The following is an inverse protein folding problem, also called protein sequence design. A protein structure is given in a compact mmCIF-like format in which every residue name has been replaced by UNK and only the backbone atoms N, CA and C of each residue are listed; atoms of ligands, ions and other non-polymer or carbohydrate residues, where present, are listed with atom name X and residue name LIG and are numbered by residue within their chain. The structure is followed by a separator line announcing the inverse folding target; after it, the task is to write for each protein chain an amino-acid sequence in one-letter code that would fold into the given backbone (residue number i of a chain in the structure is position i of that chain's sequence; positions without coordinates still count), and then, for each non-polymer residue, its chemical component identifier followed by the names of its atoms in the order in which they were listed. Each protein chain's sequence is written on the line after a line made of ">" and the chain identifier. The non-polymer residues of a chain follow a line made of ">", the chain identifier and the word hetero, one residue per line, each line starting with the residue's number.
data_IF_435645421563
#
_entry.id   IF_435645421563
#
_cell.length_a   1.000
_cell.length_b   1.000
_cell.length_c   1.000
_cell.angle_alpha   90.00
_cell.angle_beta   90.00
_cell.angle_gamma   90.00
#
_symmetry.space_group_name_H-M   'P 1'
#
loop_
_entity.id
_entity.type
_entity.pdbx_description
1 polymer ?
#
# COMPACT_ATOMS: atom_id res chain seq x y z
N UNK A 1 5.51 64.67 -7.90
CA UNK A 1 5.29 63.68 -9.07
C UNK A 1 5.80 62.22 -8.05
N UNK A 2 4.37 61.97 -7.83
CA UNK A 2 4.61 60.79 -7.01
C UNK A 2 5.18 59.12 -8.84
N UNK A 3 5.58 58.03 -7.93
CA UNK A 3 5.30 56.69 -8.31
C UNK A 3 5.88 56.12 -7.22
N UNK A 4 5.32 55.67 -6.38
CA UNK A 4 4.55 54.41 -6.25
C UNK A 4 4.66 53.19 -6.76
N UNK A 5 4.89 52.34 -6.69
CA UNK A 5 4.89 50.54 -6.98
C UNK A 5 6.28 49.65 -6.86
N UNK A 6 6.68 48.94 -6.24
CA UNK A 6 5.65 48.12 -5.54
C UNK A 6 6.47 46.87 -4.87
N UNK A 7 6.91 46.81 -3.76
CA UNK A 7 7.94 45.62 -3.19
C UNK A 7 7.16 43.93 -3.63
N UNK A 8 8.23 43.60 -4.44
CA UNK A 8 8.73 42.52 -5.51
C UNK A 8 8.20 41.77 -4.58
N UNK A 9 7.39 41.13 -4.33
CA UNK A 9 6.56 39.65 -3.29
C UNK A 9 6.78 38.60 -4.46
N UNK A 10 7.74 38.43 -4.85
CA UNK A 10 8.16 37.16 -5.18
C UNK A 10 8.06 36.03 -3.72
N UNK A 11 6.60 35.85 -3.94
CA UNK A 11 6.10 34.64 -3.13
C UNK A 11 5.48 33.55 -3.55
N UNK A 12 5.99 32.55 -3.38
CA UNK A 12 5.25 31.70 -3.23
C UNK A 12 3.87 30.64 -4.37
N UNK A 13 4.77 30.15 -5.78
CA UNK A 13 4.18 29.07 -6.79
C UNK A 13 4.72 27.72 -6.72
N UNK A 14 6.12 28.73 -7.34
CA UNK A 14 7.22 27.13 -7.15
C UNK A 14 7.64 26.62 -5.52
N UNK A 15 7.15 27.54 -4.92
CA UNK A 15 7.69 27.01 -3.10
C UNK A 15 6.97 26.44 -2.82
N UNK A 16 6.02 25.85 -2.63
CA UNK A 16 4.92 25.32 -2.13
C UNK A 16 5.55 23.88 -2.61
N UNK A 17 5.15 23.23 -3.56
CA UNK A 17 5.57 22.16 -4.14
C UNK A 17 7.07 21.64 -3.97
N UNK A 18 8.18 22.82 -4.50
CA UNK A 18 9.44 22.74 -4.07
C UNK A 18 9.87 22.04 -2.30
N UNK A 19 9.30 22.85 -1.73
CA UNK A 19 9.31 22.54 -0.19
C UNK A 19 8.87 21.62 0.18
N UNK A 20 7.61 20.68 -0.62
CA UNK A 20 7.09 19.50 -0.48
C UNK A 20 8.29 18.51 -0.77
N UNK A 21 9.06 18.83 -1.90
CA UNK A 21 9.91 18.42 -2.72
C UNK A 21 11.58 17.79 -1.42
N UNK A 22 11.36 19.04 -0.89
CA UNK A 22 12.47 18.89 0.19
C UNK A 22 12.19 18.26 1.07
N UNK A 23 11.14 18.56 1.61
CA UNK A 23 10.70 17.55 2.99
C UNK A 23 10.79 15.98 2.77
N UNK A 24 9.79 16.14 2.10
CA UNK A 24 9.89 14.45 1.09
C UNK A 24 11.28 13.88 0.82
N UNK A 25 12.35 15.00 0.88
CA UNK A 25 13.70 14.00 0.36
C UNK A 25 14.75 13.25 1.58
N UNK A 26 14.42 13.97 2.47
CA UNK A 26 15.26 12.95 3.71
C UNK A 26 14.71 11.75 4.30
N UNK A 27 13.27 11.96 4.39
CA UNK A 27 12.32 10.87 4.95
C UNK A 27 12.88 9.80 3.63
N UNK A 28 12.64 9.90 2.40
CA UNK A 28 12.73 9.29 1.40
C UNK A 28 13.25 7.77 1.19
N UNK A 29 14.38 7.87 2.12
CA UNK A 29 15.62 6.69 1.78
C UNK A 29 15.11 5.82 2.96
N UNK A 30 14.75 5.88 3.94
CA UNK A 30 13.92 5.36 5.25
C UNK A 30 12.95 4.90 4.68
N UNK A 31 11.82 5.34 4.04
CA UNK A 31 10.96 4.91 3.40
C UNK A 31 10.94 4.16 2.18
N UNK A 32 12.06 4.26 1.39
CA UNK A 32 12.10 2.96 0.31
C UNK A 32 13.08 1.85 0.89
N UNK A 33 13.43 2.17 1.75
CA UNK A 33 14.04 0.81 2.46
C UNK A 33 12.99 0.30 3.43
N UNK A 34 12.36 0.75 4.05
CA UNK A 34 11.04 0.35 4.61
C UNK A 34 10.11 -0.72 4.09
N UNK A 35 10.07 0.39 2.23
CA UNK A 35 9.43 -0.86 1.23
C UNK A 35 9.75 -1.91 0.96
N UNK A 36 11.38 -1.62 0.67
CA UNK A 36 11.91 -2.85 -0.06
C UNK A 36 11.97 -4.33 1.47
N UNK A 37 12.01 -3.63 2.04
CA UNK A 37 12.26 -5.02 3.24
C UNK A 37 10.58 -5.23 3.36
N UNK A 38 9.71 -4.85 3.00
CA UNK A 38 8.23 -5.51 3.65
C UNK A 38 8.16 -5.82 2.10
N UNK A 39 8.61 -5.98 1.04
CA UNK A 39 8.92 -6.60 -0.12
C UNK A 39 9.35 -7.74 0.17
N UNK A 40 10.61 -7.79 0.22
CA UNK A 40 11.24 -9.14 0.86
C UNK A 40 10.43 -9.85 2.12
N UNK A 41 9.66 -9.44 2.83
CA UNK A 41 9.15 -10.25 3.84
C UNK A 41 7.94 -11.17 2.96
N UNK A 42 7.46 -10.40 1.93
CA UNK A 42 6.50 -11.18 1.17
C UNK A 42 6.99 -12.10 0.46
N UNK A 43 8.01 -11.65 -0.08
CA UNK A 43 8.37 -12.76 -0.48
C UNK A 43 8.97 -13.80 -0.25
N UNK A 44 9.36 -13.47 0.97
CA UNK A 44 9.85 -14.65 1.54
C UNK A 44 8.99 -15.91 2.24
N UNK A 45 7.71 -14.76 2.48
CA UNK A 45 6.27 -15.85 3.35
C UNK A 45 5.66 -16.46 2.10
N UNK A 46 5.36 -16.14 0.71
CA UNK A 46 5.13 -16.80 -0.32
C UNK A 46 5.69 -18.20 -0.58
N UNK A 47 7.33 -17.93 -0.36
CA UNK A 47 8.62 -18.40 -0.51
C UNK A 47 7.75 -20.19 1.00
N UNK A 48 7.67 -19.59 1.95
CA UNK A 48 7.33 -20.42 3.01
C UNK A 48 5.97 -20.78 2.83
N UNK A 49 5.18 -20.70 2.34
CA UNK A 49 3.49 -21.18 1.74
C UNK A 49 3.47 -21.93 0.94
N UNK A 50 4.94 -22.10 0.18
CA UNK A 50 5.02 -23.29 -1.18
C UNK A 50 5.68 -24.45 -0.59
N UNK A 51 6.49 -24.23 -0.20
CA UNK A 51 7.13 -25.68 1.08
C UNK A 51 7.01 -25.75 2.16
N UNK A 52 6.18 -24.95 2.47
CA UNK A 52 6.26 -25.61 4.14
C UNK A 52 4.74 -26.76 4.03
N UNK A 53 5.81 -27.83 5.06
CA UNK A 53 4.24 -28.92 5.13
C UNK A 53 3.02 -28.32 5.87
N UNK A 54 2.10 -28.86 5.61
CA UNK A 54 0.61 -28.10 6.71
C UNK A 54 1.47 -28.20 7.73
N UNK A 55 1.76 -27.20 8.71
CA UNK A 55 1.76 -27.39 10.15
C UNK A 55 -0.15 -26.64 10.22
N UNK A 56 -0.19 -27.46 11.77
CA UNK A 56 -1.20 -27.20 12.75
C UNK A 56 -0.57 -25.71 12.84
N UNK A 57 -1.45 -24.40 13.00
CA UNK A 57 -1.67 -23.05 13.29
C UNK A 57 -1.21 -23.30 14.63
N UNK A 58 0.35 -22.72 14.54
CA UNK A 58 0.72 -21.92 16.11
C UNK A 58 0.12 -20.64 15.88
N UNK A 59 -0.80 -20.64 17.04
CA UNK A 59 -1.31 -19.39 17.31
C UNK A 59 0.01 -18.73 17.63
N UNK A 60 -0.29 -17.19 16.69
CA UNK A 60 1.19 -16.08 16.74
C UNK A 60 0.32 -15.26 17.94
N UNK A 61 1.83 -15.00 18.70
CA UNK A 61 1.98 -14.44 20.25
C UNK A 61 1.24 -12.90 20.17
N UNK A 62 1.18 -12.18 18.63
CA UNK A 62 1.03 -10.75 18.35
C UNK A 62 -0.94 -10.89 17.70
N UNK A 63 -1.50 -11.73 17.55
CA UNK A 63 -2.56 -11.60 17.04
C UNK A 63 -3.67 -10.53 17.41
N UNK A 64 -3.71 -9.86 18.50
CA UNK A 64 -4.48 -8.96 19.52
C UNK A 64 -3.62 -7.63 18.18
N UNK A 65 -2.48 -7.55 18.21
CA UNK A 65 -1.79 -6.32 17.45
C UNK A 65 -1.71 -6.16 16.34
N UNK A 66 -1.67 -7.68 15.30
CA UNK A 66 -2.22 -7.47 14.04
C UNK A 66 -3.18 -7.42 13.60
N UNK A 67 -4.25 -7.87 14.38
CA UNK A 67 -6.07 -6.94 14.74
C UNK A 67 -5.98 -5.54 14.74
N UNK A 68 -5.48 -5.12 15.39
CA UNK A 68 -5.59 -3.66 15.63
C UNK A 68 -5.07 -3.17 14.75
N UNK A 69 -3.79 -3.01 13.72
CA UNK A 69 -3.21 -2.87 12.45
C UNK A 69 -3.99 -3.01 11.74
N UNK A 70 -4.26 -4.20 11.00
CA UNK A 70 -5.52 -4.44 10.17
C UNK A 70 -6.59 -3.43 10.46
N UNK A 71 -7.08 -3.27 11.20
CA UNK A 71 -8.32 -2.48 11.46
C UNK A 71 -7.75 -0.78 11.24
N UNK A 72 -6.42 -0.28 11.43
CA UNK A 72 -6.01 0.68 11.33
C UNK A 72 -5.70 0.87 9.59
N UNK A 73 -5.02 -0.03 8.99
CA UNK A 73 -5.27 -0.77 7.99
C UNK A 73 -6.65 -0.28 6.57
N UNK A 74 -7.73 -0.89 7.46
CA UNK A 74 -8.94 -0.19 6.66
C UNK A 74 -9.51 1.06 6.47
N UNK A 75 -9.03 1.40 8.32
CA UNK A 75 -9.55 2.82 8.47
C UNK A 75 -9.03 3.91 7.23
N UNK A 76 -7.87 3.83 7.44
CA UNK A 76 -6.94 4.62 6.91
C UNK A 76 -6.88 4.29 5.11
N UNK A 77 -6.99 3.41 4.83
CA UNK A 77 -7.15 2.75 3.01
C UNK A 77 -8.92 3.13 2.81
N UNK A 78 -9.40 3.30 3.69
CA UNK A 78 -11.49 4.01 3.23
C UNK A 78 -10.73 5.05 3.12
N UNK A 79 -10.07 5.83 4.18
CA UNK A 79 -10.13 7.60 3.78
C UNK A 79 -9.49 7.88 2.80
N UNK A 80 -8.33 6.97 2.54
CA UNK A 80 -7.48 7.26 1.47
C UNK A 80 -7.87 7.30 -0.01
N UNK A 81 -8.99 6.09 -0.26
CA UNK A 81 -9.75 5.86 -1.36
C UNK A 81 -10.68 6.89 -1.38
N UNK A 82 -11.83 7.48 -0.44
CA UNK A 82 -12.55 8.21 -0.48
C UNK A 82 -11.83 9.68 -1.11
N UNK A 83 -10.59 10.05 -0.72
CA UNK A 83 -10.39 11.07 -1.28
C UNK A 83 -9.62 11.17 -2.66
N UNK A 84 -9.44 9.45 -3.18
CA UNK A 84 -9.06 9.72 -4.35
C UNK A 84 -10.50 9.94 -5.05
N UNK A 85 -11.33 9.36 -4.62
CA UNK A 85 -12.67 9.44 -5.51
C UNK A 85 -13.17 10.95 -5.67
N UNK A 86 -13.09 11.51 -4.27
CA UNK A 86 -13.28 12.89 -4.69
C UNK A 86 -12.88 14.08 -5.54
N UNK A 87 -11.73 13.24 -6.24
CA UNK A 87 -10.51 13.77 -7.23
C UNK A 87 -10.89 13.08 -8.39
N UNK A 88 -12.13 12.02 -8.62
CA UNK A 88 -12.06 10.94 -10.06
C UNK A 88 -11.36 10.51 -10.21
N UNK A 89 -9.97 10.29 -9.75
CA UNK A 89 -9.05 9.55 -9.92
C UNK A 89 -8.56 7.47 -9.66
N UNK A 90 -10.08 7.34 -8.86
CA UNK A 90 -9.77 6.16 -8.47
C UNK A 90 -10.00 4.38 -9.37
N UNK A 91 -10.18 5.39 -10.72
CA UNK A 91 -10.43 4.00 -11.77
C UNK A 91 -9.49 3.97 -12.85
N UNK A 92 -8.70 3.30 -13.24
CA UNK A 92 -8.27 3.10 -14.71
C UNK A 92 -6.30 3.71 -14.60
N UNK A 93 -5.60 4.33 -15.37
CA UNK A 93 -4.54 4.73 -14.86
C UNK A 93 -4.35 5.92 -13.88
N UNK A 94 -4.85 5.42 -12.49
CA UNK A 94 -3.93 6.33 -11.02
C UNK A 94 -3.35 7.29 -11.27
N UNK A 95 -2.03 7.31 -11.55
CA UNK A 95 -0.91 7.77 -12.01
C UNK A 95 -1.21 8.90 -13.35
N UNK A 96 -1.59 8.85 -13.89
CA UNK A 96 -1.94 9.54 -15.24
C UNK A 96 -2.89 10.89 -14.67
N UNK A 97 -4.12 10.41 -14.29
CA UNK A 97 -5.01 10.83 -13.85
C UNK A 97 -4.47 12.09 -12.81
N UNK A 98 -3.69 11.39 -11.79
CA UNK A 98 -3.48 12.18 -10.53
C UNK A 98 -2.17 13.32 -11.28
N UNK A 99 -1.53 13.33 -12.04
CA UNK A 99 -0.33 14.05 -12.73
C UNK A 99 -1.29 15.30 -13.67
N UNK A 100 -1.78 14.52 -14.15
CA UNK A 100 -2.69 16.23 -15.20
C UNK A 100 -4.12 16.68 -13.83
N UNK A 101 -4.02 16.15 -12.65
CA UNK A 101 -4.83 17.05 -12.12
C UNK A 101 -4.01 18.09 -11.06
N UNK A 102 -2.73 17.45 -10.46
CA UNK A 102 -1.49 18.28 -10.35
C UNK A 102 -0.95 19.53 -11.58
N UNK A 103 -1.11 18.85 -12.76
CA UNK A 103 -0.70 20.07 -14.28
C UNK A 103 -1.85 21.21 -13.87
N UNK A 104 -3.23 20.69 -14.01
CA UNK A 104 -4.30 21.80 -13.71
C UNK A 104 -3.84 22.72 -12.39
N UNK A 105 -3.98 22.32 -11.28
CA UNK A 105 -3.47 23.09 -10.21
C UNK A 105 -2.65 23.57 -10.37
N UNK A 106 -1.39 23.26 -10.62
CA UNK A 106 -0.39 24.39 -11.23
C UNK A 106 -0.52 25.70 -11.94
N UNK A 107 -1.44 25.26 -12.45
CA UNK A 107 -2.23 26.50 -13.20
C UNK A 107 -3.19 27.55 -12.97
N UNK A 108 -4.11 26.63 -11.69
CA UNK A 108 -4.98 27.61 -11.64
C UNK A 108 -5.41 26.59 -9.78
N UNK A 109 -4.74 27.37 -8.83
CA UNK A 109 -4.36 26.77 -7.93
C UNK A 109 -5.79 26.64 -6.85
N UNK A 110 -6.22 25.93 -6.33
CA UNK A 110 -7.74 25.43 -5.70
C UNK A 110 -7.29 24.96 -3.91
N UNK A 111 -7.38 26.02 -3.25
CA UNK A 111 -6.37 25.67 -1.90
C UNK A 111 -7.24 23.95 -1.41
N UNK A 112 -8.52 24.18 -1.62
CA UNK A 112 -8.93 22.76 -1.13
C UNK A 112 -8.50 21.78 -2.12
N UNK A 113 -8.23 21.52 -3.45
CA UNK A 113 -7.63 20.33 -3.85
C UNK A 113 -6.01 20.67 -3.22
N UNK A 114 -5.59 21.29 -3.08
CA UNK A 114 -3.99 21.30 -2.74
C UNK A 114 -3.90 20.64 -0.92
N UNK A 115 -4.95 20.70 -0.33
CA UNK A 115 -5.61 19.81 0.41
C UNK A 115 -5.62 18.77 0.94
N UNK A 116 -6.32 18.24 -0.31
CA UNK A 116 -6.65 16.84 -0.58
C UNK A 116 -5.34 16.17 -0.91
N UNK A 117 -4.88 16.69 -1.62
CA UNK A 117 -3.25 16.29 -2.35
C UNK A 117 -2.28 16.36 -0.93
N UNK A 118 -2.43 17.12 -0.31
CA UNK A 118 -1.89 16.70 0.84
C UNK A 118 -2.36 15.72 2.28
N UNK A 119 -3.77 15.69 2.39
CA UNK A 119 -4.38 14.63 3.25
C UNK A 119 -4.05 13.60 2.39
N UNK A 120 -3.93 12.81 0.94
CA UNK A 120 -3.85 11.79 0.20
C UNK A 120 -1.93 11.23 0.35
N UNK A 121 -1.48 12.35 0.51
CA UNK A 121 0.28 11.78 0.83
C UNK A 121 0.71 11.26 1.97
N UNK A 122 -0.06 12.17 2.85
CA UNK A 122 -0.20 11.44 4.89
C UNK A 122 -1.06 10.51 4.72
N UNK A 123 -1.80 10.10 4.09
CA UNK A 123 -2.70 8.67 4.29
C UNK A 123 -2.01 7.54 3.40
N UNK A 124 -1.05 7.91 2.65
CA UNK A 124 0.10 7.09 1.86
C UNK A 124 1.25 7.18 2.78
N UNK A 125 1.51 7.88 3.51
CA UNK A 125 2.63 7.32 4.19
C UNK A 125 2.20 6.54 5.71
N UNK A 126 1.06 6.86 5.92
CA UNK A 126 0.50 5.86 7.20
C UNK A 126 0.24 4.40 6.84
N UNK A 127 -0.31 4.34 5.57
CA UNK A 127 -0.72 3.02 4.54
C UNK A 127 0.36 2.20 4.81
N UNK A 128 1.59 2.65 4.33
CA UNK A 128 3.14 2.36 4.24
C UNK A 128 3.85 1.73 5.38
N UNK A 129 3.14 2.91 6.22
CA UNK A 129 3.69 2.28 7.70
C UNK A 129 3.32 1.59 8.67
N UNK A 130 1.84 1.10 8.24
CA UNK A 130 1.41 0.20 9.20
C UNK A 130 1.33 -0.98 7.98
N UNK A 131 1.32 -0.97 6.80
CA UNK A 131 2.02 -2.23 6.46
C UNK A 131 3.15 -3.00 6.28
N UNK A 132 4.20 -1.81 6.55
CA UNK A 132 5.39 -2.04 7.04
C UNK A 132 5.24 -3.45 8.32
N UNK A 133 4.82 -2.47 9.51
CA UNK A 133 4.67 -3.40 11.10
C UNK A 133 4.21 -4.61 10.73
N UNK A 134 2.85 -4.50 9.71
CA UNK A 134 2.15 -5.86 9.83
C UNK A 134 3.42 -6.72 9.03
N UNK A 135 3.88 -6.58 8.14
CA UNK A 135 5.29 -7.02 7.77
C UNK A 135 6.10 -7.73 8.52
N UNK A 136 6.52 -6.76 9.59
CA UNK A 136 7.27 -7.72 10.70
C UNK A 136 6.58 -8.39 11.74
N UNK A 137 5.32 -8.11 11.68
CA UNK A 137 4.26 -9.19 12.61
C UNK A 137 3.88 -10.57 12.31
N UNK A 138 4.34 -10.65 10.98
CA UNK A 138 3.68 -11.90 9.97
C UNK A 138 2.48 -11.58 9.29
N UNK A 139 1.79 -11.15 8.97
CA UNK A 139 0.38 -10.92 8.61
C UNK A 139 0.48 -11.77 7.48
N UNK A 140 1.12 -12.38 6.83
CA UNK A 140 1.38 -13.79 5.93
C UNK A 140 0.72 -15.13 6.60
N UNK A 141 0.71 -15.14 7.82
CA UNK A 141 -0.44 -15.84 8.08
C UNK A 141 -2.00 -15.79 7.91
N UNK A 142 -2.38 -14.66 7.68
CA UNK A 142 -3.76 -14.68 6.75
C UNK A 142 -3.60 -13.69 5.40
N UNK A 143 -4.03 -14.76 4.75
CA UNK A 143 -4.04 -14.67 2.66
C UNK A 143 -5.00 -13.59 2.89
N UNK A 144 -5.89 -13.20 3.42
CA UNK A 144 -7.01 -12.12 2.76
C UNK A 144 -6.01 -10.85 3.55
N UNK A 145 -5.44 -10.55 4.66
CA UNK A 145 -4.96 -9.04 4.88
C UNK A 145 -3.36 -9.29 3.93
N UNK A 146 -3.06 -10.23 3.30
CA UNK A 146 -1.85 -10.25 2.58
C UNK A 146 -2.29 -9.54 1.28
N UNK A 147 -3.33 -10.33 0.84
CA UNK A 147 -4.01 -9.64 -0.56
C UNK A 147 -4.41 -8.18 -0.38
N UNK A 148 -5.35 -7.93 0.46
CA UNK A 148 -5.23 -6.19 0.74
C UNK A 148 -4.08 -5.40 0.45
N UNK A 149 -2.99 -5.63 1.61
CA UNK A 149 -2.35 -5.48 1.94
C UNK A 149 -1.09 -5.20 0.25
N UNK A 150 -0.73 -6.18 -0.26
CA UNK A 150 -0.66 -5.87 -1.91
C UNK A 150 -1.70 -5.35 -2.47
N UNK A 151 -2.82 -5.40 -2.82
CA UNK A 151 -3.40 -4.51 -3.34
C UNK A 151 -3.40 -2.84 -3.00
N UNK A 152 -3.68 -2.24 -2.10
CA UNK A 152 -3.31 -1.18 -1.58
C UNK A 152 -1.73 -0.60 -1.84
N UNK A 153 -0.59 -1.52 -1.79
CA UNK A 153 0.63 -0.99 -1.77
C UNK A 153 0.40 -0.91 -3.17
N UNK A 154 -0.32 -1.73 -4.43
CA UNK A 154 0.20 -1.13 -6.04
C UNK A 154 -0.58 0.55 -6.01
N UNK A 155 -1.62 0.20 -5.49
CA UNK A 155 -2.47 1.52 -5.39
C UNK A 155 -1.59 2.77 -5.30
N UNK A 156 -1.22 2.86 -3.73
CA UNK A 156 0.15 3.65 -3.24
C UNK A 156 1.38 3.74 -4.22
N UNK A 157 1.90 2.82 -4.79
CA UNK A 157 2.45 2.89 -5.64
C UNK A 157 2.25 3.80 -7.06
N UNK A 158 0.88 3.63 -7.41
CA UNK A 158 0.73 4.45 -8.44
C UNK A 158 0.47 6.18 -8.44
N UNK A 159 -0.15 6.51 -6.71
CA UNK A 159 -0.05 7.63 -6.21
C UNK A 159 0.99 8.56 -5.90
N UNK A 160 2.04 7.45 -5.60
CA UNK A 160 3.20 7.73 -5.45
C UNK A 160 3.99 8.24 -6.78
N UNK A 161 3.90 7.47 -7.67
CA UNK A 161 4.62 7.48 -9.01
C UNK A 161 4.47 9.15 -9.51
N UNK A 162 3.12 9.63 -9.75
CA UNK A 162 2.29 10.78 -10.19
C UNK A 162 2.46 12.26 -8.96
N UNK A 163 3.06 11.93 -7.70
CA UNK A 163 3.38 12.71 -6.92
C UNK A 163 4.99 13.36 -6.90
N UNK A 164 5.41 12.16 -7.30
CA UNK A 164 6.87 12.16 -6.96
C UNK A 164 6.96 11.49 -8.67
N UNK A 165 7.76 12.39 -9.45
CA UNK A 165 8.21 12.12 -10.99
C UNK A 165 9.80 11.94 -10.77
N UNK A 166 10.07 12.12 -9.60
CA UNK A 166 11.80 11.97 -9.94
C UNK A 166 11.92 10.60 -9.45
N UNK A 167 11.27 9.96 -8.12
CA UNK A 167 10.88 8.61 -8.02
C UNK A 167 10.29 8.07 -8.90
N UNK A 168 9.55 7.92 -10.05
CA UNK A 168 8.58 7.58 -10.67
C UNK A 168 9.13 6.02 -10.90
N UNK A 169 10.26 5.66 -11.81
CA UNK A 169 10.96 4.59 -12.08
C UNK A 169 10.64 3.56 -11.14
N UNK A 170 11.33 3.87 -9.70
CA UNK A 170 11.56 2.80 -8.61
C UNK A 170 10.43 2.89 -8.11
N UNK A 171 8.65 3.70 -8.07
CA UNK A 171 7.77 3.02 -7.65
C UNK A 171 6.87 2.51 -8.80
N UNK A 172 7.48 2.57 -9.91
CA UNK A 172 6.93 1.79 -10.75
C UNK A 172 7.15 0.31 -10.91
N UNK A 173 8.26 0.24 -10.64
CA UNK A 173 9.27 -1.17 -10.76
C UNK A 173 8.71 -1.50 -9.50
N UNK A 174 8.57 -1.11 -8.05
CA UNK A 174 7.74 -1.47 -6.81
C UNK A 174 6.47 -2.34 -7.22
N UNK A 175 5.74 -1.31 -7.92
CA UNK A 175 4.02 -1.80 -8.63
C UNK A 175 4.13 -2.84 -9.22
N UNK A 176 5.35 -3.19 -10.27
CA UNK A 176 5.46 -4.24 -11.18
C UNK A 176 5.61 -5.53 -9.70
N UNK A 177 6.64 -5.24 -9.03
CA UNK A 177 6.73 -6.18 -8.03
C UNK A 177 5.42 -6.59 -6.90
N UNK A 178 4.72 -5.87 -6.87
CA UNK A 178 3.28 -5.94 -5.86
C UNK A 178 2.69 -6.98 -6.75
N UNK A 179 2.63 -6.29 -7.86
CA UNK A 179 1.19 -6.97 -9.23
C UNK A 179 1.87 -8.31 -8.91
N UNK A 180 3.50 -8.85 -9.64
CA UNK A 180 3.38 -10.27 -9.54
C UNK A 180 3.64 -11.21 -7.89
N UNK A 181 3.33 -10.26 -7.18
CA UNK A 181 3.31 -10.89 -5.31
C UNK A 181 1.93 -11.46 -5.82
N UNK A 182 1.07 -10.44 -6.22
CA UNK A 182 -0.40 -11.05 -6.45
C UNK A 182 -0.67 -12.45 -6.99
N UNK A 183 -0.18 -12.48 -8.22
CA UNK A 183 0.05 -13.38 -9.17
C UNK A 183 0.43 -14.51 -8.84
N UNK A 184 1.48 -14.41 -8.05
CA UNK A 184 2.66 -15.93 -7.24
C UNK A 184 1.40 -16.54 -5.78
N UNK A 185 0.86 -15.23 -5.43
CA UNK A 185 -0.61 -15.51 -4.09
C UNK A 185 -1.41 -16.13 -4.45
N UNK A 186 -1.81 -16.11 -5.56
CA UNK A 186 -3.23 -16.91 -6.59
C UNK A 186 -2.85 -18.20 -6.90
N UNK A 187 -1.58 -18.24 -7.51
CA UNK A 187 -0.93 -19.73 -7.45
C UNK A 187 -0.64 -20.08 -6.69
N UNK A 188 -0.14 -20.05 -5.38
CA UNK A 188 -0.19 -21.01 -4.88
C UNK A 188 -1.14 -21.31 -3.99
N UNK A 189 -2.34 -20.60 -3.89
CA UNK A 189 -3.28 -21.29 -3.06
C UNK A 189 -4.13 -21.94 -4.06
N UNK A 190 -4.32 -21.86 -5.72
CA UNK A 190 -4.46 -23.56 -6.47
C UNK A 190 -3.55 -24.65 -5.95
N UNK A 191 -2.44 -24.63 -6.12
CA UNK A 191 -1.64 -25.96 -6.02
C UNK A 191 -1.74 -26.32 -4.74
N UNK A 192 -1.90 -25.60 -3.37
CA UNK A 192 -2.52 -26.04 -1.92
C UNK A 192 -3.98 -26.63 -2.16
N UNK A 193 -4.90 -26.48 -3.04
CA UNK A 193 -6.28 -27.08 -3.19
C UNK A 193 -6.20 -28.53 -3.78
N UNK A 194 -5.32 -28.64 -4.68
CA UNK A 194 -4.94 -29.82 -5.74
C UNK A 194 -4.47 -30.66 -4.89
N UNK A 195 -3.39 -30.39 -4.44
CA UNK A 195 -2.66 -31.60 -2.91
C UNK A 195 -3.38 -32.35 -2.06
N UNK A 196 -4.56 -31.16 -1.57
CA UNK A 196 -5.23 -31.64 -0.37
C UNK A 196 -6.02 -33.12 -1.17
N UNK A 197 -5.52 -34.03 -0.59
CA UNK A 197 -6.26 -35.50 -0.53
C UNK A 197 -7.29 -35.52 0.43
N UNK A 198 -7.98 -36.11 -0.19
CA UNK A 198 -9.70 -36.15 0.25
C UNK A 198 -9.52 -36.70 1.90
N UNK A 199 -10.22 -35.90 2.49
CA UNK A 199 -10.31 -36.24 3.93
C UNK A 199 -10.71 -37.57 3.94
N UNK A 200 -9.75 -38.46 4.73
CA UNK A 200 -10.71 -39.94 4.80
C UNK A 200 -11.39 -39.90 6.13
N UNK A 201 -12.69 -39.58 5.54
CA UNK A 201 -13.71 -39.91 6.53
C UNK A 201 -13.49 -40.95 7.59
N UNK A 202 -13.32 -41.04 8.80
CA UNK A 202 -13.27 -41.71 10.04
C UNK A 202 -14.75 -42.52 9.46
N UNK A 203 -14.46 -43.55 9.50
CA UNK A 203 -15.12 -44.90 9.90
C UNK A 203 -15.34 -45.20 11.26
N UNK A 204 -16.68 -44.57 11.58
CA UNK A 204 -17.29 -44.56 13.34
C UNK A 204 -17.72 -46.27 13.52
N UNK A 205 -16.45 -47.31 14.04
CA UNK A 205 -16.93 -48.44 14.18
C UNK A 205 -17.25 -48.24 15.31
N UNK A 206 -19.06 -48.28 15.31
CA UNK A 206 -19.75 -49.15 16.37
C UNK A 206 -19.24 -50.59 16.90
N UNK A 207 -19.28 -50.75 18.10
CA UNK A 207 -18.71 -51.84 18.88
C UNK A 207 -19.78 -51.89 19.71
N UNK A 208 -21.33 -53.28 18.90
CA UNK A 208 -22.09 -53.40 19.22
C UNK A 208 -21.59 -54.83 20.72
N UNK A 209 -21.71 -54.69 21.86
CA UNK A 209 -21.33 -55.35 22.61
C UNK A 209 -22.27 -56.62 22.62
N UNK A 210 -22.27 -57.59 23.09
CA UNK A 210 -23.42 -59.44 23.35
C UNK A 210 -23.74 -59.21 24.25
#
# INVERSE_FOLDING_TARGET
>A
DDFYDEPYLEYDEENIFHEWYLIEGEERINELSRQLRTFFNYKQSIVRLKFAKPRNYTKNSHSELISRYENDLITHTSRFIVLLKNLEVEDGDIAEKLKNHMKKLSLNPERADIEKLQEINKYCKKIWEIIHILSELGLYNNQSLLKNAIKISCISCEVKTALFPRFSNFYNELNKNYLQLEKELIRSHQVNKKDQLPAKEKKTRVCISK
#
